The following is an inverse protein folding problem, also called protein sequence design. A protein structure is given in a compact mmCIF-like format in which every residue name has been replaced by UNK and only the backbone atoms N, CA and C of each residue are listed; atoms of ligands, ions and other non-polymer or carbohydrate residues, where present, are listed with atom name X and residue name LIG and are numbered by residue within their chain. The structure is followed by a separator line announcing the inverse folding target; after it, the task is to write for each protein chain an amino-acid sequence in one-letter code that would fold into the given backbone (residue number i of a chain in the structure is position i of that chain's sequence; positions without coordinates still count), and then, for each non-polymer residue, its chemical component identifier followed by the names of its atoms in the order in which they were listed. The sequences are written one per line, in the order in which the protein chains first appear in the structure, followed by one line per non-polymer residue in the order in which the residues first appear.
data_IF_920559970784
#
_entry.id   IF_920559970784
#
_cell.length_a   1.000
_cell.length_b   1.000
_cell.length_c   1.000
_cell.angle_alpha   90.00
_cell.angle_beta   90.00
_cell.angle_gamma   90.00
#
_symmetry.space_group_name_H-M   'P 1'
#
loop_
_entity.id
_entity.type
_entity.pdbx_description
1 polymer ?
#
# COMPACT_ATOMS: atom_id res chain seq x y z
N UNK A 1 -7.10 -21.00 20.43
CA UNK A 1 -7.80 -19.72 19.91
C UNK A 1 -6.51 -19.40 18.62
N UNK A 2 -7.02 -19.68 17.55
CA UNK A 2 -6.39 -19.06 16.11
C UNK A 2 -5.43 -17.48 16.55
N UNK A 3 -4.32 -16.91 16.21
CA UNK A 3 -4.23 -15.70 16.97
C UNK A 3 -4.47 -15.09 15.27
N UNK A 4 -4.81 -13.88 15.48
CA UNK A 4 -5.08 -13.00 14.35
C UNK A 4 -3.56 -12.47 13.55
N UNK A 5 -2.98 -13.34 12.26
CA UNK A 5 -1.85 -12.78 11.96
C UNK A 5 -1.87 -11.45 11.55
N UNK A 6 -0.78 -10.60 11.84
CA UNK A 6 -0.68 -9.16 11.05
C UNK A 6 0.03 -8.51 9.55
N UNK A 7 -0.86 -7.61 8.64
CA UNK A 7 -0.08 -7.24 7.70
C UNK A 7 0.30 -6.08 7.88
N UNK A 8 0.89 -5.27 6.98
CA UNK A 8 0.76 -4.03 7.07
C UNK A 8 0.97 -3.04 5.41
N UNK A 9 -0.09 -2.90 5.06
CA UNK A 9 -0.22 -2.33 3.35
C UNK A 9 0.00 -0.87 3.51
N UNK A 10 0.40 0.11 2.70
CA UNK A 10 1.05 1.36 1.98
C UNK A 10 0.26 1.38 1.02
N UNK A 11 -0.55 2.88 1.20
CA UNK A 11 -0.94 3.68 -0.15
C UNK A 11 0.41 4.89 -0.43
N UNK A 12 1.10 4.70 -1.22
CA UNK A 12 2.26 5.37 -1.90
C UNK A 12 1.64 6.20 -2.56
N UNK A 13 1.51 7.49 -2.17
CA UNK A 13 1.34 8.87 -3.62
C UNK A 13 2.33 10.19 -3.56
N UNK A 14 1.95 10.54 -4.57
CA UNK A 14 2.56 11.54 -5.02
C UNK A 14 1.65 12.74 -5.66
N UNK A 15 2.12 14.06 -5.29
CA UNK A 15 1.16 15.34 -6.49
C UNK A 15 1.58 15.74 -7.44
N UNK A 16 1.19 15.27 -8.79
CA UNK A 16 1.48 15.90 -9.81
C UNK A 16 0.72 16.29 -10.70
N UNK A 17 1.17 17.55 -11.88
CA UNK A 17 -0.17 18.56 -11.96
C UNK A 17 -1.21 19.00 -11.65
N UNK A 18 -1.02 19.35 -10.07
CA UNK A 18 -2.39 19.48 -9.27
C UNK A 18 -2.91 18.38 -9.16
N UNK A 19 -2.73 17.02 -9.56
CA UNK A 19 -3.66 15.89 -8.91
C UNK A 19 -2.64 14.81 -8.23
N UNK A 20 -3.30 13.80 -7.53
CA UNK A 20 -3.14 13.22 -6.57
C UNK A 20 -3.03 11.77 -7.21
N UNK A 21 -1.78 11.19 -7.55
CA UNK A 21 -1.44 9.80 -8.02
C UNK A 21 -0.98 9.36 -6.96
N UNK A 22 -1.65 7.72 -6.99
CA UNK A 22 -1.13 6.82 -6.15
C UNK A 22 -0.40 5.35 -7.16
N UNK A 23 0.61 4.69 -6.39
CA UNK A 23 0.96 3.65 -7.07
C UNK A 23 1.15 2.32 -6.76
N UNK A 24 1.01 1.89 -7.76
CA UNK A 24 -0.06 0.56 -7.55
C UNK A 24 1.29 -0.38 -8.29
N UNK A 25 1.32 -1.91 -7.70
CA UNK A 25 2.09 -2.90 -8.17
C UNK A 25 1.61 -3.96 -8.80
N UNK A 26 2.22 -4.92 -9.52
CA UNK A 26 1.29 -6.22 -9.87
C UNK A 26 1.40 -7.36 -8.64
N UNK A 27 0.28 -7.95 -8.95
CA UNK A 27 0.04 -8.76 -7.61
C UNK A 27 1.68 -10.05 -7.73
N UNK A 28 2.03 -10.55 -6.98
CA UNK A 28 2.89 -11.79 -7.42
C UNK A 28 2.59 -12.78 -8.57
N UNK A 29 1.06 -12.73 -8.52
CA UNK A 29 1.22 -13.88 -10.32
C UNK A 29 0.98 -12.94 -11.32
N UNK A 30 1.18 -11.35 -11.33
CA UNK A 30 0.93 -10.85 -12.69
C UNK A 30 -0.43 -10.10 -13.10
N UNK A 31 -1.23 -10.82 -12.02
CA UNK A 31 -2.58 -10.84 -12.38
C UNK A 31 -3.50 -9.47 -11.87
N UNK A 32 -3.11 -8.43 -11.70
CA UNK A 32 -3.88 -7.56 -11.09
C UNK A 32 -2.69 -6.90 -10.21
N UNK A 33 -3.71 -5.47 -10.00
CA UNK A 33 -2.90 -4.30 -9.16
C UNK A 33 -3.13 -4.90 -7.77
N UNK A 34 -2.42 -3.97 -7.07
CA UNK A 34 -2.62 -3.99 -5.24
C UNK A 34 -1.60 -2.99 -4.78
N UNK A 35 -1.94 -2.38 -3.65
CA UNK A 35 -0.96 -1.84 -2.74
C UNK A 35 -0.17 -2.30 -2.64
N UNK A 36 1.64 -2.26 -2.03
CA UNK A 36 2.20 -2.71 -1.26
C UNK A 36 2.30 -3.01 -0.13
N UNK A 37 2.37 -4.82 0.53
CA UNK A 37 1.75 -4.81 1.65
C UNK A 37 2.51 -6.43 1.59
N UNK A 38 2.73 -6.76 3.02
CA UNK A 38 3.26 -7.85 3.38
C UNK A 38 2.94 -8.47 5.34
N UNK A 39 3.44 -9.44 5.54
CA UNK A 39 3.79 -9.86 6.80
C UNK A 39 4.64 -9.04 7.54
N UNK A 40 3.95 -8.42 9.08
CA UNK A 40 4.64 -7.61 9.96
C UNK A 40 5.56 -8.96 10.64
N UNK A 41 6.71 -8.61 10.66
CA UNK A 41 7.48 -9.43 11.33
C UNK A 41 7.51 -9.76 13.28
N UNK A 42 7.92 -10.98 13.61
CA UNK A 42 7.98 -10.36 14.94
C UNK A 42 9.29 -9.29 14.99
N UNK A 43 8.24 -8.77 16.25
CA UNK A 43 9.44 -7.43 16.66
C UNK A 43 9.28 -6.32 16.14
N UNK A 44 8.63 -6.55 14.58
CA UNK A 44 8.60 -5.41 14.19
C UNK A 44 7.24 -4.13 14.12
N UNK A 45 7.65 -3.38 13.81
CA UNK A 45 5.59 -2.62 14.26
C UNK A 45 5.33 -2.77 12.85
N UNK A 46 3.78 -2.66 12.92
CA UNK A 46 3.22 -2.39 11.48
C UNK A 46 3.91 -1.48 10.40
N UNK A 47 3.44 -0.21 10.94
CA UNK A 47 4.22 1.21 10.23
C UNK A 47 5.99 0.66 9.43
N UNK A 48 6.79 -0.03 9.98
CA UNK A 48 7.89 -0.55 9.73
C UNK A 48 8.22 -1.60 8.54
N UNK A 49 6.81 -2.51 9.04
CA UNK A 49 6.83 -3.19 7.94
C UNK A 49 6.30 -2.87 6.67
N UNK A 50 5.32 -1.55 6.49
CA UNK A 50 4.74 -1.11 5.56
C UNK A 50 5.86 -0.27 4.62
N UNK A 51 6.84 0.31 5.60
CA UNK A 51 8.21 1.27 4.98
C UNK A 51 8.85 -0.01 4.59
N UNK A 52 9.12 -0.96 5.04
CA UNK A 52 10.18 -2.05 4.24
C UNK A 52 9.35 -2.36 2.73
N UNK A 53 7.77 -3.15 2.61
CA UNK A 53 7.51 -3.24 1.65
C UNK A 53 6.90 -2.67 0.60
N UNK A 54 7.06 -1.38 0.78
CA UNK A 54 7.27 0.07 -0.05
C UNK A 54 8.47 -0.05 -1.25
N UNK A 55 9.36 -0.30 0.00
CA UNK A 55 11.03 -0.43 -0.79
C UNK A 55 10.86 -1.65 -1.78
N UNK A 56 11.02 -2.40 -0.82
CA UNK A 56 10.58 -4.25 -1.80
C UNK A 56 9.70 -4.45 -2.65
N UNK A 57 8.46 -4.28 -2.73
CA UNK A 57 7.46 -4.61 -3.85
C UNK A 57 7.81 -3.30 -5.01
N UNK A 58 8.16 -2.12 -4.55
CA UNK A 58 7.82 -0.76 -5.40
C UNK A 58 8.65 0.19 -5.34
N UNK A 59 9.85 -0.20 -4.89
CA UNK A 59 10.96 0.84 -5.22
C UNK A 59 10.99 2.46 -4.66
N UNK A 60 9.91 2.25 -3.73
CA UNK A 60 9.83 3.87 -2.64
C UNK A 60 10.13 4.16 -1.76
N UNK A 61 10.16 5.31 -1.72
CA UNK A 61 10.56 6.01 -0.19
C UNK A 61 9.83 7.05 0.16
N UNK A 62 9.27 7.28 1.41
CA UNK A 62 8.62 8.76 1.83
C UNK A 62 8.56 9.02 3.17
N UNK A 63 7.69 9.25 3.48
CA UNK A 63 7.46 10.00 4.78
C UNK A 63 6.37 9.13 5.19
N UNK A 64 5.63 8.27 6.20
CA UNK A 64 4.60 7.50 5.77
C UNK A 64 4.04 8.04 7.55
N UNK A 65 2.97 8.37 7.73
CA UNK A 65 1.82 8.80 8.72
C UNK A 65 2.16 8.00 10.15
N UNK A 66 2.24 8.76 11.28
CA UNK A 66 2.43 7.81 12.07
C UNK A 66 1.71 6.85 12.81
N UNK A 67 0.33 6.95 12.21
CA UNK A 67 -0.95 6.11 12.70
C UNK A 67 -1.62 5.48 11.68
N UNK A 68 -1.81 4.45 11.34
CA UNK A 68 -2.62 4.18 9.99
C UNK A 68 -3.62 4.61 9.59
N UNK A 69 -3.82 4.70 8.91
CA UNK A 69 -5.43 5.39 7.90
C UNK A 69 -6.64 4.54 8.29
N UNK A 70 -6.53 3.66 8.39
CA UNK A 70 -7.56 2.28 8.67
C UNK A 70 -6.80 0.78 9.22
N UNK A 71 -8.05 -0.21 9.07
CA UNK A 71 -7.47 -0.96 9.30
C UNK A 71 -8.97 -2.19 8.57
N UNK A 72 -8.56 -3.25 7.88
CA UNK A 72 -9.30 -4.18 7.56
C UNK A 72 -9.03 -5.40 7.29
N UNK A 73 -9.99 -6.42 7.89
CA UNK A 73 -9.90 -7.85 8.18
C UNK A 73 -9.80 -9.07 6.77
N UNK A 74 -9.44 -9.80 6.80
CA UNK A 74 -9.63 -10.76 5.70
C UNK A 74 -9.69 -11.95 6.19
N UNK A 75 -10.54 -12.88 5.48
CA UNK A 75 -11.31 -14.13 6.53
C UNK A 75 -10.49 -15.02 5.13
N UNK A 76 -10.08 -16.30 5.66
CA UNK A 76 -9.66 -16.95 4.09
C UNK A 76 -9.00 -17.97 5.20
N UNK A 77 -7.78 -18.52 4.04
CA UNK A 77 -6.71 -18.96 4.69
C UNK A 77 -5.92 -18.32 6.06
N UNK A 78 -7.00 -18.80 7.02
CA UNK A 78 -6.46 -17.77 8.35
C UNK A 78 -7.05 -16.39 8.21
N UNK A 79 -7.29 -16.46 9.54
CA UNK A 79 -7.70 -14.47 9.99
C UNK A 79 -6.43 -13.62 9.92
N UNK A 80 -6.36 -12.29 9.06
CA UNK A 80 -5.53 -11.44 9.23
C UNK A 80 -5.86 -9.75 9.28
N UNK A 81 -5.32 -9.12 9.84
CA UNK A 81 -5.79 -7.79 10.04
C UNK A 81 -4.40 -7.11 9.23
N UNK A 82 -5.26 -6.05 8.16
CA UNK A 82 -4.14 -5.25 7.71
C UNK A 82 -4.17 -3.75 8.15
N UNK A 83 -3.38 -3.44 8.73
CA UNK A 83 -2.98 -1.52 8.81
C UNK A 83 -2.76 -0.96 7.35
N UNK A 84 -3.72 0.05 7.60
CA UNK A 84 -2.95 0.39 6.02
C UNK A 84 -2.56 1.67 5.96
N UNK A 85 -1.50 2.01 5.70
CA UNK A 85 -0.72 3.51 5.96
C UNK A 85 -0.72 4.52 4.73
N UNK A 86 -0.46 5.91 4.66
CA UNK A 86 -0.11 5.90 3.69
C UNK A 86 1.16 6.99 3.59
N UNK A 87 1.74 6.88 2.60
CA UNK A 87 3.06 7.03 2.43
C UNK A 87 3.06 8.69 1.41
N UNK A 88 3.98 9.47 2.05
CA UNK A 88 3.40 10.84 0.97
C UNK A 88 5.27 10.50 0.28
N UNK A 89 5.57 10.13 -1.04
CA UNK A 89 6.88 9.94 -1.44
C UNK A 89 7.63 10.41 -1.62
N UNK A 90 8.94 10.30 -1.78
CA UNK A 90 10.06 11.89 -1.73
C UNK A 90 10.83 10.95 -2.90
N UNK A 91 11.16 9.80 -2.60
CA UNK A 91 11.84 9.22 -3.97
C UNK A 91 11.61 7.68 -4.41
N UNK A 92 11.97 7.63 -6.11
CA UNK A 92 11.46 7.20 -7.06
C UNK A 92 12.32 6.03 -7.00
N UNK A 93 12.90 4.87 -7.14
CA UNK A 93 13.64 3.81 -7.39
C UNK A 93 13.69 3.53 -8.95
N UNK A 94 14.80 3.45 -9.92
CA UNK A 94 14.25 2.63 -11.14
C UNK A 94 14.42 1.33 -11.07
N UNK A 95 15.27 0.74 -10.25
CA UNK A 95 15.36 -0.45 -9.90
C UNK A 95 15.23 -0.82 -8.35
N UNK A 96 14.83 -2.20 -7.97
CA UNK A 96 13.99 -2.64 -6.64
C UNK A 96 14.32 -3.96 -6.62
N UNK A 97 14.01 -4.46 -4.89
CA UNK A 97 14.35 -6.13 -5.02
C UNK A 97 13.28 -7.01 -6.06
N UNK A 98 11.63 -6.38 -5.94
CA UNK A 98 10.96 -7.28 -6.57
C UNK A 98 10.65 -6.94 -8.03
N UNK A 99 11.74 -5.96 -8.39
CA UNK A 99 11.25 -5.40 -9.87
C UNK A 99 11.10 -6.40 -11.10
N UNK A 100 11.60 -7.66 -11.11
CA UNK A 100 11.74 -8.52 -11.86
C UNK A 100 10.42 -8.79 -12.17
N UNK A 101 10.08 -9.06 -11.46
CA UNK A 101 8.50 -9.70 -11.23
C UNK A 101 7.60 -8.62 -10.50
N UNK A 102 7.75 -7.14 -10.75
CA UNK A 102 6.59 -6.55 -10.32
C UNK A 102 6.62 -5.38 -11.23
N UNK A 103 5.58 -5.19 -11.73
CA UNK A 103 5.74 -3.56 -12.64
C UNK A 103 4.87 -2.33 -11.37
N UNK A 104 5.45 -1.54 -11.19
CA UNK A 104 4.26 -0.68 -11.15
C UNK A 104 4.21 0.83 -12.11
N UNK A 105 2.84 1.11 -11.29
CA UNK A 105 1.90 2.29 -12.01
C UNK A 105 1.65 3.30 -11.50
N UNK A 106 1.81 4.26 -12.02
CA UNK A 106 1.56 5.65 -11.06
C UNK A 106 -0.16 5.79 -11.85
N UNK A 107 -1.01 6.19 -11.17
CA UNK A 107 -2.67 6.00 -11.11
C UNK A 107 -3.67 7.32 -10.24
N UNK A 108 -4.04 7.81 -11.27
CA UNK A 108 -5.00 8.75 -10.78
C UNK A 108 -5.92 8.05 -10.11
N UNK A 109 -6.46 8.71 -8.67
CA UNK A 109 -7.20 8.20 -7.76
C UNK A 109 -8.61 7.26 -8.17
N UNK A 110 -9.06 7.39 -8.89
CA UNK A 110 -10.79 6.80 -9.92
C UNK A 110 -10.15 4.98 -10.69
N UNK A 111 -8.62 5.64 -11.16
CA UNK A 111 -8.43 4.39 -11.88
C UNK A 111 -7.57 3.60 -11.07
N UNK A 112 -6.95 3.68 -9.82
CA UNK A 112 -6.55 3.06 -8.71
C UNK A 112 -7.90 2.80 -8.06
N UNK A 113 -8.59 3.41 -7.64
CA UNK A 113 -9.96 2.42 -6.56
C UNK A 113 -10.47 1.46 -7.41
N UNK A 114 -10.53 1.43 -8.96
CA UNK A 114 -10.85 0.58 -9.94
C UNK A 114 -10.28 -0.24 -10.34
N UNK A 115 -9.16 -0.37 -10.00
CA UNK A 115 -8.28 -1.35 -10.08
C UNK A 115 -8.50 -2.22 -8.41
N UNK A 116 -8.77 -2.15 -7.44
CA UNK A 116 -8.40 -2.29 -6.11
C UNK A 116 -9.68 -2.82 -5.76
N UNK A 117 -9.47 -4.07 -4.39
CA UNK A 117 -10.26 -4.52 -3.70
C UNK A 117 -11.24 -3.55 -2.79
N UNK A 118 -12.43 -4.44 -2.68
CA UNK A 118 -13.74 -3.20 -2.09
C UNK A 118 -13.09 -2.75 -0.67
N UNK A 119 -12.08 -3.11 0.14
CA UNK A 119 -11.49 -2.98 1.35
C UNK A 119 -11.14 -1.98 1.49
N UNK A 120 -9.95 -2.06 0.17
CA UNK A 120 -9.15 -1.05 -0.17
C UNK A 120 -9.54 0.31 -0.64
N UNK A 121 -10.77 0.05 -1.73
CA UNK A 121 -11.30 1.40 -2.39
C UNK A 121 -11.49 2.66 -1.30
N UNK A 122 -11.89 2.33 -0.48
CA UNK A 122 -12.28 3.08 0.95
C UNK A 122 -11.21 3.93 1.32
N UNK A 123 -9.89 3.31 1.59
CA UNK A 123 -9.12 4.01 2.31
C UNK A 123 -8.32 5.01 0.78
N UNK A 124 -8.58 4.86 -0.46
CA UNK A 124 -8.06 5.83 -1.60
C UNK A 124 -8.43 6.44 -1.65
N UNK A 125 -10.01 6.60 -1.45
CA UNK A 125 -11.39 7.51 -1.47
C UNK A 125 -11.12 8.58 -0.10
N UNK A 126 -10.78 8.01 1.00
CA UNK A 126 -10.22 8.49 1.83
C UNK A 126 -9.15 9.43 2.21
N UNK A 127 -8.56 8.72 1.74
CA UNK A 127 -6.97 9.60 1.33
C UNK A 127 -7.33 10.73 0.50
N UNK A 128 -8.02 10.71 -0.39
CA UNK A 128 -8.65 11.86 -1.66
C UNK A 128 -9.05 13.10 -0.88
N UNK A 129 -10.22 12.57 0.03
CA UNK A 129 -10.41 13.13 0.71
C UNK A 129 -9.97 14.52 2.35
N UNK A 130 -8.60 13.45 2.73
CA UNK A 130 -7.99 14.15 3.61
C UNK A 130 -6.62 15.03 2.66
N UNK A 131 -6.38 14.84 1.62
CA UNK A 131 -5.66 15.42 1.09
C UNK A 131 -6.05 17.02 0.45
N UNK A 132 -7.70 16.88 0.49
CA UNK A 132 -8.44 17.75 -0.23
C UNK A 132 -8.83 18.57 0.67
N UNK A 133 -8.68 18.62 1.82
CA UNK A 133 -9.40 19.13 2.91
C UNK A 133 -8.23 20.26 3.55
#
# INVERSE_FOLDING_TARGET
MPSVRKQAAVIPYRIRNEHVEVALVTTSRGKGWIVPKGWVDDGERPRDAAIREAEEEAGLRGVVARKPLGRYHVKGHGRRSVDVYVMRVTKIRDHWLEDKFRRRRWMRIPDAAACLRAELQQFIHHLEGELES
#
